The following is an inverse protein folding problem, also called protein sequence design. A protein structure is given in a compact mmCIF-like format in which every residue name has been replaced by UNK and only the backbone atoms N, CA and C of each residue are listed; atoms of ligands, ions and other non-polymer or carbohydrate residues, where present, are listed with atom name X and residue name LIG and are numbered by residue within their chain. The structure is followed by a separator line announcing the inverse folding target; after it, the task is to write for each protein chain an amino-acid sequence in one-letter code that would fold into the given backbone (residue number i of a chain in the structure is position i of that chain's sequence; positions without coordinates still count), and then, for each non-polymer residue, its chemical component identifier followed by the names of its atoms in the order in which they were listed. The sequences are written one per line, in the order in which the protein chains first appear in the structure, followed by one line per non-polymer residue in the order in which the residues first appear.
data_IF_209879123561
#
_entry.id   IF_209879123561
#
_cell.length_a   1.000
_cell.length_b   1.000
_cell.length_c   1.000
_cell.angle_alpha   90.00
_cell.angle_beta   90.00
_cell.angle_gamma   90.00
#
_symmetry.space_group_name_H-M   'P 1'
#
loop_
_entity.id
_entity.type
_entity.pdbx_description
1 polymer ?
#
# COMPACT_ATOMS: atom_id res chain seq x y z
N UNK A 1 -7.47 29.21 -15.20
CA UNK A 1 -8.29 30.18 -14.83
C UNK A 1 -7.58 31.13 -16.02
N UNK A 2 -7.97 31.61 -17.57
CA UNK A 2 -8.09 31.62 -18.56
C UNK A 2 -8.52 33.47 -18.20
N UNK A 3 -7.94 34.52 -18.17
CA UNK A 3 -8.27 35.31 -18.00
C UNK A 3 -8.76 36.29 -19.07
N UNK A 4 -10.50 36.76 -18.59
CA UNK A 4 -10.88 37.73 -20.07
C UNK A 4 -9.83 38.00 -20.89
N UNK A 5 -9.87 38.61 -22.58
CA UNK A 5 -9.50 39.76 -23.12
C UNK A 5 -8.96 40.94 -22.48
N UNK A 6 -8.36 41.56 -22.54
CA UNK A 6 -8.33 42.56 -21.98
C UNK A 6 -7.77 43.60 -22.96
N UNK A 7 -7.47 45.35 -23.03
CA UNK A 7 -6.89 45.89 -24.12
C UNK A 7 -5.23 45.65 -24.66
N UNK A 8 -4.42 45.04 -23.65
CA UNK A 8 -3.37 44.29 -23.88
C UNK A 8 -2.99 42.92 -23.58
N UNK A 9 -1.84 42.54 -24.28
CA UNK A 9 -1.67 40.84 -24.36
C UNK A 9 -1.53 40.61 -22.28
N UNK A 10 -2.14 39.62 -22.17
CA UNK A 10 -2.17 38.79 -21.06
C UNK A 10 -0.96 38.07 -20.31
N UNK A 11 -0.30 37.67 -19.41
CA UNK A 11 0.55 36.89 -18.62
C UNK A 11 0.78 36.20 -20.26
N UNK A 12 -0.38 35.23 -19.58
CA UNK A 12 -0.36 33.90 -20.46
C UNK A 12 -0.37 33.72 -21.92
N UNK A 13 -0.43 35.11 -22.49
CA UNK A 13 -0.38 35.53 -23.90
C UNK A 13 0.91 35.33 -24.31
N UNK A 14 1.79 36.33 -23.47
CA UNK A 14 3.42 36.77 -23.77
C UNK A 14 3.71 35.36 -23.49
N UNK A 15 3.92 34.49 -22.67
CA UNK A 15 4.61 33.25 -22.53
C UNK A 15 4.44 32.25 -23.51
N UNK A 16 2.86 32.28 -24.22
CA UNK A 16 2.40 31.79 -25.71
C UNK A 16 3.38 32.64 -26.75
N UNK A 17 3.80 33.64 -26.56
CA UNK A 17 4.14 34.38 -27.86
C UNK A 17 6.25 33.56 -27.51
N UNK A 18 6.82 34.12 -26.30
CA UNK A 18 7.79 33.06 -25.89
C UNK A 18 8.02 31.82 -26.42
N UNK A 19 6.90 30.87 -26.36
CA UNK A 19 6.81 29.76 -26.48
C UNK A 19 6.62 29.69 -28.04
N UNK A 20 6.71 30.70 -28.87
CA UNK A 20 6.12 30.76 -30.74
C UNK A 20 4.76 29.94 -30.80
N UNK A 21 3.61 30.25 -30.08
CA UNK A 21 2.49 29.25 -29.91
C UNK A 21 1.63 30.32 -30.15
N UNK A 22 1.96 31.95 -29.53
CA UNK A 22 0.58 32.70 -29.59
C UNK A 22 -0.12 32.74 -31.14
N UNK A 23 -1.24 33.09 -31.43
CA UNK A 23 -2.18 33.34 -32.75
C UNK A 23 -1.39 34.42 -33.66
N UNK A 24 -1.06 34.50 -34.59
CA UNK A 24 -0.92 35.26 -35.26
C UNK A 24 -1.42 36.95 -35.16
N UNK A 25 -2.53 36.97 -35.26
CA UNK A 25 -3.42 37.59 -35.01
C UNK A 25 -3.14 38.42 -33.75
N UNK A 26 -2.87 37.76 -32.36
CA UNK A 26 -2.23 38.46 -31.19
C UNK A 26 -1.40 38.98 -31.29
N UNK A 27 0.00 37.94 -31.99
CA UNK A 27 1.43 38.59 -32.51
C UNK A 27 1.55 39.77 -33.04
N UNK A 28 0.68 39.97 -33.67
CA UNK A 28 0.29 41.60 -34.68
C UNK A 28 -0.08 43.00 -33.90
N UNK A 29 -0.39 42.67 -32.44
CA UNK A 29 -0.48 43.41 -31.79
C UNK A 29 0.56 44.22 -31.25
N UNK A 30 1.82 43.48 -30.90
CA UNK A 30 3.24 43.92 -30.80
C UNK A 30 3.48 44.76 -31.71
N UNK A 31 3.74 45.09 -33.34
CA UNK A 31 3.86 45.76 -33.56
C UNK A 31 3.33 47.56 -33.36
N UNK A 32 1.77 47.05 -32.59
CA UNK A 32 0.89 48.57 -32.37
C UNK A 32 1.09 49.26 -31.33
N UNK A 33 1.79 48.15 -29.90
CA UNK A 33 1.64 48.57 -28.62
C UNK A 33 2.69 48.54 -27.85
N UNK A 34 3.79 49.86 -27.50
CA UNK A 34 4.62 50.10 -27.05
C UNK A 34 4.85 49.52 -26.02
N UNK A 35 4.28 49.40 -25.00
CA UNK A 35 3.92 49.10 -23.58
C UNK A 35 4.01 47.35 -23.82
N UNK A 36 3.58 46.51 -24.49
CA UNK A 36 3.36 45.13 -24.70
C UNK A 36 4.90 44.85 -24.98
N UNK A 37 5.00 45.50 -26.07
CA UNK A 37 6.77 45.08 -26.43
C UNK A 37 7.79 45.51 -25.38
N UNK A 38 7.50 46.18 -24.44
CA UNK A 38 8.43 46.71 -23.50
C UNK A 38 8.11 45.47 -22.08
N UNK A 39 7.47 44.52 -22.38
CA UNK A 39 7.69 43.46 -21.26
C UNK A 39 7.70 42.56 -21.82
N UNK A 40 7.43 42.32 -23.22
CA UNK A 40 8.00 41.11 -24.11
C UNK A 40 9.40 41.19 -24.10
N UNK A 41 9.99 42.09 -24.71
CA UNK A 41 11.55 42.37 -23.99
C UNK A 41 11.86 41.99 -23.16
N UNK A 42 11.39 42.42 -21.74
CA UNK A 42 12.05 42.43 -20.57
C UNK A 42 11.73 40.73 -20.44
N UNK A 43 11.08 40.45 -20.44
CA UNK A 43 10.80 38.65 -20.06
C UNK A 43 11.80 37.61 -21.18
N UNK A 44 11.72 37.99 -22.50
CA UNK A 44 12.86 37.68 -23.12
C UNK A 44 13.98 37.53 -22.32
N UNK A 45 14.33 38.46 -22.21
CA UNK A 45 15.97 38.70 -21.51
C UNK A 45 15.80 37.61 -20.29
N UNK A 46 14.82 37.68 -19.63
CA UNK A 46 15.11 36.61 -18.36
C UNK A 46 14.92 35.26 -18.70
N UNK A 47 14.28 34.55 -19.84
CA UNK A 47 14.32 33.54 -20.20
C UNK A 47 16.08 33.36 -20.91
N UNK A 48 16.47 33.89 -21.78
CA UNK A 48 17.49 33.99 -22.60
C UNK A 48 18.72 33.95 -20.75
N UNK A 49 18.37 34.71 -19.80
CA UNK A 49 19.01 34.54 -18.44
C UNK A 49 19.11 33.07 -18.01
N UNK A 50 17.91 32.87 -17.95
CA UNK A 50 17.27 31.44 -17.34
C UNK A 50 18.02 30.29 -18.27
N UNK A 51 17.34 30.14 -19.51
CA UNK A 51 18.60 29.36 -20.51
C UNK A 51 20.10 29.19 -20.37
N UNK A 52 20.43 30.40 -20.03
CA UNK A 52 22.21 30.05 -19.44
C UNK A 52 22.63 29.71 -18.66
N UNK A 53 21.64 29.42 -17.85
CA UNK A 53 21.48 28.81 -16.19
C UNK A 53 22.56 26.88 -16.61
N UNK A 54 23.26 26.88 -15.95
CA UNK A 54 23.96 25.15 -16.25
C UNK A 54 22.76 24.31 -15.70
N UNK A 55 22.30 23.37 -16.77
CA UNK A 55 21.63 22.07 -16.47
C UNK A 55 22.08 21.22 -15.47
N UNK A 56 21.51 21.52 -14.41
CA UNK A 56 21.94 20.23 -13.22
C UNK A 56 21.33 18.84 -13.52
N UNK A 57 21.62 18.18 -13.25
CA UNK A 57 21.31 16.61 -13.55
C UNK A 57 21.12 16.33 -11.53
N UNK A 58 19.46 15.48 -11.31
CA UNK A 58 19.52 15.14 -10.36
C UNK A 58 20.64 13.70 -10.43
N UNK A 59 20.26 13.30 -8.37
CA UNK A 59 21.10 12.18 -8.15
C UNK A 59 20.40 10.88 -8.43
N UNK A 60 20.59 10.09 -9.24
CA UNK A 60 19.84 8.78 -9.56
C UNK A 60 18.94 8.41 -8.80
N UNK A 61 18.84 8.79 -7.37
CA UNK A 61 17.66 8.26 -6.99
C UNK A 61 16.54 9.28 -5.78
N UNK A 62 16.84 11.02 -6.68
CA UNK A 62 16.05 11.55 -6.41
C UNK A 62 14.84 11.37 -6.82
N UNK A 63 14.10 10.81 -8.21
CA UNK A 63 13.05 10.36 -8.42
C UNK A 63 12.45 9.71 -6.83
N UNK A 64 12.74 8.37 -6.98
CA UNK A 64 12.61 7.56 -5.61
C UNK A 64 11.84 8.08 -4.11
N UNK A 65 13.54 9.12 -3.92
CA UNK A 65 13.03 9.83 -2.56
C UNK A 65 11.84 10.56 -2.73
N UNK A 66 11.79 11.62 -4.02
CA UNK A 66 10.39 11.94 -3.85
C UNK A 66 9.10 11.60 -3.69
N UNK A 67 9.40 10.34 -4.84
CA UNK A 67 7.97 9.66 -4.50
C UNK A 67 7.83 8.88 -3.13
N UNK A 68 8.82 8.38 -2.48
CA UNK A 68 8.75 8.08 -1.12
C UNK A 68 8.06 9.06 -0.58
N UNK A 69 8.38 10.24 -0.37
CA UNK A 69 8.14 11.55 0.63
C UNK A 69 6.34 12.06 -0.11
N UNK A 70 5.96 11.47 -1.53
CA UNK A 70 4.66 12.21 -1.56
C UNK A 70 3.33 11.02 -0.92
N UNK A 71 2.46 11.40 0.12
CA UNK A 71 1.51 10.50 0.18
C UNK A 71 0.31 10.71 -1.00
N UNK A 72 0.45 9.13 -1.85
CA UNK A 72 -0.94 9.40 -2.24
C UNK A 72 -1.86 8.94 -1.66
N UNK A 73 -3.08 9.37 -1.39
CA UNK A 73 -4.20 9.06 -0.86
C UNK A 73 -4.92 8.03 -1.81
N UNK A 74 -4.91 6.84 -1.30
CA UNK A 74 -6.03 5.68 -1.86
C UNK A 74 -7.22 6.20 -2.38
N UNK A 75 -7.00 6.07 -4.03
CA UNK A 75 -8.21 6.68 -4.82
C UNK A 75 -9.75 5.65 -4.59
N UNK A 76 -9.78 4.64 -4.10
CA UNK A 76 -10.13 3.67 -3.48
C UNK A 76 -11.01 4.18 -2.15
N UNK A 77 -10.69 4.82 -1.31
CA UNK A 77 -10.67 4.81 -0.25
C UNK A 77 -11.70 6.09 -0.28
N UNK A 78 -11.06 6.96 -0.64
CA UNK A 78 -11.34 8.00 -0.87
C UNK A 78 -12.94 8.20 -1.58
N UNK A 79 -13.04 7.53 -2.68
CA UNK A 79 -14.36 7.20 -3.73
C UNK A 79 -15.56 6.81 -3.27
N UNK A 80 -15.42 5.73 -2.03
CA UNK A 80 -15.88 4.95 -1.44
C UNK A 80 -16.58 5.41 -0.06
N UNK A 81 -15.59 6.52 0.52
CA UNK A 81 -16.18 7.40 1.75
C UNK A 81 -16.66 8.39 1.14
N UNK A 82 -17.01 9.33 0.29
CA UNK A 82 -17.11 9.94 -0.78
C UNK A 82 -18.68 9.83 -1.23
N UNK A 83 -18.56 8.51 -1.73
CA UNK A 83 -20.03 8.20 -2.16
C UNK A 83 -20.78 7.54 -1.31
N UNK A 84 -20.71 6.97 -0.28
CA UNK A 84 -21.11 6.31 1.23
C UNK A 84 -21.70 7.36 1.89
N UNK A 85 -20.56 8.82 1.73
CA UNK A 85 -20.85 10.00 2.61
C UNK A 85 -22.40 10.83 1.89
N UNK A 86 -22.32 10.98 0.87
CA UNK A 86 -23.62 11.52 -0.04
C UNK A 86 -24.82 10.72 0.02
N UNK A 87 -24.66 9.28 0.12
CA UNK A 87 -25.82 8.65 0.51
C UNK A 87 -26.84 8.71 1.47
N UNK A 88 -25.68 8.86 2.46
CA UNK A 88 -26.08 9.19 4.11
C UNK A 88 -26.85 9.93 4.04
N UNK A 89 -25.82 11.60 3.55
CA UNK A 89 -26.62 12.84 3.72
C UNK A 89 -27.77 13.33 3.08
N UNK A 90 -27.91 12.50 1.70
CA UNK A 90 -28.54 13.00 0.58
C UNK A 90 -30.13 13.16 0.94
N UNK A 91 -30.78 11.80 1.96
CA UNK A 91 -31.75 12.22 2.20
C UNK A 91 -32.17 12.00 3.83
N UNK A 92 -33.18 12.83 4.28
CA UNK A 92 -33.44 12.68 5.65
C UNK A 92 -34.09 11.22 6.36
N UNK A 93 -34.32 10.36 5.63
CA UNK A 93 -34.36 8.43 5.78
C UNK A 93 -33.48 7.60 5.56
N UNK A 94 -32.38 8.20 4.64
CA UNK A 94 -30.80 7.46 4.62
C UNK A 94 -29.99 7.60 6.30
N UNK A 95 -30.40 9.42 6.51
CA UNK A 95 -30.05 9.22 7.96
C UNK A 95 -30.42 8.54 9.13
N UNK A 96 -31.98 8.91 8.87
CA UNK A 96 -32.82 8.23 10.11
C UNK A 96 -32.76 6.75 10.00
N UNK A 97 -32.54 5.86 9.10
CA UNK A 97 -31.72 4.07 8.70
C UNK A 97 -30.28 4.51 9.53
N UNK A 98 -29.59 5.20 8.59
CA UNK A 98 -28.07 5.40 9.52
C UNK A 98 -27.88 5.34 10.83
N UNK A 99 -28.59 6.20 11.98
CA UNK A 99 -28.77 6.35 12.92
C UNK A 99 -29.54 5.49 13.66
N UNK A 100 -30.90 4.94 13.56
CA UNK A 100 -31.11 3.72 13.75
C UNK A 100 -30.29 2.22 14.12
N UNK A 101 -29.75 2.20 13.09
CA UNK A 101 -28.80 0.80 12.41
C UNK A 101 -26.89 1.24 14.00
N UNK A 102 -27.16 2.34 13.78
CA UNK A 102 -25.85 2.88 14.86
C UNK A 102 -26.49 2.84 16.40
N UNK A 103 -27.85 2.72 16.79
CA UNK A 103 -28.35 3.04 17.92
C UNK A 103 -28.64 1.20 18.23
N UNK A 104 -28.75 0.62 16.84
CA UNK A 104 -28.89 -0.86 17.51
C UNK A 104 -27.71 -1.58 17.63
N UNK A 105 -26.59 -1.16 17.26
CA UNK A 105 -25.10 -1.73 16.96
C UNK A 105 -24.77 -1.29 18.69
N UNK A 106 -24.60 0.41 18.74
CA UNK A 106 -24.07 0.14 19.81
C UNK A 106 -24.70 0.05 21.21
N UNK A 107 -26.27 -0.10 21.09
CA UNK A 107 -27.02 -0.39 22.14
C UNK A 107 -26.75 -2.06 22.56
N UNK A 108 -26.65 -3.35 21.21
CA UNK A 108 -26.57 -4.33 21.79
C UNK A 108 -24.92 -4.38 22.50
N UNK A 109 -23.89 -3.38 22.03
CA UNK A 109 -22.82 -3.76 22.45
C UNK A 109 -22.98 -3.19 23.98
N UNK A 110 -23.52 -1.78 24.42
CA UNK A 110 -24.00 -1.78 26.11
C UNK A 110 -24.50 -2.73 26.43
N UNK A 111 -25.50 -3.13 25.94
CA UNK A 111 -26.48 -4.07 26.76
C UNK A 111 -25.99 -5.58 26.61
N UNK A 112 -24.63 -6.15 25.90
CA UNK A 112 -23.96 -7.05 26.26
C UNK A 112 -22.71 -6.92 27.37
N UNK A 113 -22.72 -5.79 27.58
CA UNK A 113 -21.39 -5.32 28.37
C UNK A 113 -22.04 -5.38 29.98
N UNK A 114 -23.43 -4.97 30.06
CA UNK A 114 -24.50 -4.70 31.00
C UNK A 114 -24.88 -6.39 31.32
N UNK A 115 -25.04 -6.88 30.55
CA UNK A 115 -25.67 -8.18 30.90
C UNK A 115 -24.20 -8.76 31.72
N UNK A 116 -23.58 -9.04 31.32
CA UNK A 116 -21.91 -9.97 31.20
C UNK A 116 -21.07 -9.04 32.81
N UNK A 117 -21.72 -7.91 33.05
CA UNK A 117 -21.14 -7.55 34.47
C UNK A 117 -22.50 -7.75 35.80
N UNK A 118 -23.87 -8.27 35.45
CA UNK A 118 -24.69 -8.86 36.00
C UNK A 118 -24.85 -10.37 36.23
N UNK A 119 -24.06 -11.35 35.13
CA UNK A 119 -24.10 -12.89 34.64
C UNK A 119 -22.80 -13.03 35.14
N UNK A 120 -21.98 -12.42 36.43
CA UNK A 120 -20.72 -13.31 36.03
C UNK A 120 -20.67 -14.32 36.50
N UNK A 121 -21.81 -15.19 38.08
CA UNK A 121 -21.88 -15.86 38.53
C UNK A 121 -22.25 -17.02 37.37
N UNK A 122 -23.03 -16.86 36.31
CA UNK A 122 -23.28 -17.89 35.41
C UNK A 122 -22.01 -17.98 34.35
N UNK A 123 -20.87 -17.25 34.29
CA UNK A 123 -20.09 -16.82 32.97
C UNK A 123 -19.00 -17.54 33.79
N UNK A 124 -18.85 -17.38 35.03
CA UNK A 124 -17.96 -18.45 35.96
C UNK A 124 -17.83 -19.77 35.89
N UNK A 125 -19.45 -20.62 36.15
CA UNK A 125 -19.91 -21.59 36.23
C UNK A 125 -20.17 -22.28 34.67
N UNK A 126 -20.17 -21.12 33.73
CA UNK A 126 -19.62 -22.19 32.83
C UNK A 126 -18.24 -22.26 32.07
N UNK A 127 -17.57 -21.32 32.33
CA UNK A 127 -16.00 -21.41 32.32
C UNK A 127 -15.24 -22.68 33.01
N UNK A 128 -15.87 -22.87 34.30
CA UNK A 128 -15.32 -24.09 35.03
C UNK A 128 -16.15 -25.17 34.28
N UNK A 129 -16.99 -25.48 34.05
CA UNK A 129 -17.49 -26.49 33.22
C UNK A 129 -16.72 -26.56 31.85
N UNK A 130 -16.37 -25.45 31.35
CA UNK A 130 -15.95 -25.39 29.72
C UNK A 130 -14.29 -25.99 30.08
N UNK A 131 -13.94 -25.58 31.24
CA UNK A 131 -12.37 -26.01 31.81
C UNK A 131 -12.15 -27.48 32.27
N UNK A 132 -13.53 -27.82 33.03
CA UNK A 132 -13.67 -29.35 33.15
C UNK A 132 -13.68 -30.23 32.17
N UNK A 133 -14.68 -30.17 31.47
CA UNK A 133 -15.21 -30.94 30.04
C UNK A 133 -14.39 -30.77 28.92
N UNK A 134 -13.60 -29.47 28.60
CA UNK A 134 -12.33 -29.39 27.69
C UNK A 134 -11.23 -29.59 28.12
N UNK A 135 -10.72 -30.06 29.00
CA UNK A 135 -9.71 -30.59 29.87
C UNK A 135 -9.78 -32.15 29.23
N UNK A 136 -10.98 -32.89 29.73
CA UNK A 136 -11.38 -34.17 29.16
C UNK A 136 -11.33 -34.22 27.88
N UNK A 137 -12.08 -33.79 27.20
CA UNK A 137 -12.12 -33.71 25.66
C UNK A 137 -10.47 -33.48 24.70
N UNK A 138 -9.95 -32.51 25.50
CA UNK A 138 -8.52 -32.09 24.49
C UNK A 138 -7.55 -33.48 25.22
N UNK A 139 -7.91 -34.30 26.69
CA UNK A 139 -7.03 -35.29 26.76
C UNK A 139 -7.29 -36.67 26.05
N UNK A 140 -8.14 -36.90 25.60
CA UNK A 140 -8.85 -37.76 24.48
C UNK A 140 -8.74 -38.06 23.65
N UNK A 141 -8.54 -36.21 23.26
CA UNK A 141 -7.99 -36.04 21.99
C UNK A 141 -6.44 -36.06 21.61
N UNK A 142 -5.94 -35.77 22.99
CA UNK A 142 -4.16 -35.28 22.70
C UNK A 142 -3.62 -36.92 22.79
N UNK A 143 -4.28 -38.15 23.62
CA UNK A 143 -4.09 -39.55 23.88
C UNK A 143 -4.65 -40.25 22.16
N UNK A 144 -5.82 -39.68 21.62
CA UNK A 144 -5.43 -40.42 20.04
C UNK A 144 -4.81 -40.21 18.89
N UNK A 145 -4.13 -38.87 19.39
CA UNK A 145 -3.32 -38.45 18.29
C UNK A 145 -2.09 -39.17 18.51
N UNK A 146 -1.63 -38.97 19.69
CA UNK A 146 -0.50 -39.89 20.27
C UNK A 146 -0.62 -41.23 20.05
N UNK A 147 -1.53 -42.25 20.18
CA UNK A 147 -1.68 -43.54 19.58
C UNK A 147 -1.81 -43.82 18.20
N UNK A 148 -2.52 -43.01 17.35
CA UNK A 148 -2.32 -43.00 16.06
C UNK A 148 -0.75 -42.52 15.34
N UNK A 149 -0.65 -41.50 16.36
CA UNK A 149 1.13 -41.32 15.85
C UNK A 149 2.50 -42.44 16.31
N UNK A 150 2.08 -42.94 17.46
CA UNK A 150 2.73 -44.12 17.68
C UNK A 150 2.74 -45.67 16.66
N UNK A 151 1.50 -45.78 16.59
CA UNK A 151 0.91 -46.74 15.14
C UNK A 151 1.54 -46.54 13.88
N UNK A 152 1.99 -45.12 13.65
CA UNK A 152 2.83 -44.92 12.32
C UNK A 152 3.77 -45.77 12.56
N UNK A 153 4.62 -46.20 11.13
CA UNK A 153 5.83 -46.81 10.81
C UNK A 153 6.99 -46.66 10.94
N UNK A 154 7.09 -44.76 10.51
CA UNK A 154 7.72 -44.18 10.60
C UNK A 154 8.27 -43.39 11.99
N UNK A 155 7.59 -44.25 12.93
CA UNK A 155 7.62 -43.38 14.36
C UNK A 155 8.87 -44.68 15.09
N UNK A 156 8.69 -45.38 15.03
CA UNK A 156 9.77 -46.41 15.84
C UNK A 156 11.19 -46.08 14.63
N UNK A 157 11.59 -45.47 13.58
CA UNK A 157 12.31 -44.65 13.24
C UNK A 157 13.14 -43.36 13.68
N UNK A 158 12.17 -42.67 13.97
CA UNK A 158 12.26 -41.56 14.71
C UNK A 158 12.78 -41.13 16.22
N UNK A 159 11.84 -42.07 16.90
CA UNK A 159 12.24 -42.44 17.98
C UNK A 159 14.15 -42.87 18.29
N UNK A 160 14.53 -43.83 17.23
CA UNK A 160 16.13 -44.64 16.90
C UNK A 160 17.10 -43.86 16.76
N UNK A 161 15.96 -42.49 15.74
CA UNK A 161 17.02 -41.39 15.22
C UNK A 161 17.23 -40.49 16.42
N UNK A 162 16.18 -40.28 17.47
CA UNK A 162 16.13 -39.61 18.77
C UNK A 162 16.73 -39.96 19.54
N UNK A 163 16.78 -41.26 20.41
CA UNK A 163 17.10 -41.87 20.95
C UNK A 163 19.08 -42.08 21.27
N UNK A 164 19.53 -41.93 19.95
CA UNK A 164 21.04 -41.91 19.83
C UNK A 164 21.81 -40.63 19.84
N UNK A 165 22.14 -39.67 20.76
CA UNK A 165 22.59 -38.34 20.36
C UNK A 165 23.43 -38.19 18.96
N UNK A 166 24.32 -39.13 18.62
CA UNK A 166 25.12 -38.92 17.41
C UNK A 166 24.43 -39.10 16.27
N UNK A 167 23.46 -40.12 16.25
CA UNK A 167 22.69 -40.44 15.12
C UNK A 167 21.83 -38.70 14.49
N UNK A 168 21.32 -38.55 15.49
CA UNK A 168 20.66 -36.84 15.77
C UNK A 168 21.36 -35.77 15.28
N UNK A 169 22.88 -35.98 16.01
CA UNK A 169 23.66 -34.59 15.43
C UNK A 169 24.30 -35.01 13.94
N UNK A 170 24.40 -36.20 13.43
CA UNK A 170 24.77 -36.27 11.98
C UNK A 170 23.66 -36.37 11.01
N UNK A 171 22.38 -36.43 11.30
CA UNK A 171 21.27 -36.09 10.68
C UNK A 171 20.99 -34.60 10.48
N UNK A 172 20.83 -34.03 11.60
CA UNK A 172 20.87 -32.36 11.79
C UNK A 172 22.11 -31.96 11.20
N UNK A 173 23.41 -32.29 10.95
CA UNK A 173 24.39 -31.52 10.19
C UNK A 173 24.08 -32.17 8.69
N UNK A 174 23.44 -33.06 8.08
CA UNK A 174 23.46 -33.40 6.59
C UNK A 174 22.00 -32.91 6.33
N UNK A 175 21.31 -32.51 7.28
CA UNK A 175 20.19 -31.39 6.93
C UNK A 175 20.18 -30.29 6.48
N UNK A 176 21.05 -29.73 7.32
CA UNK A 176 21.47 -28.25 7.65
C UNK A 176 22.47 -28.21 6.38
N UNK A 177 22.93 -29.14 5.90
CA UNK A 177 24.11 -29.14 4.51
C UNK A 177 23.56 -28.96 3.33
N UNK A 178 22.45 -29.92 3.33
CA UNK A 178 21.67 -30.03 2.04
C UNK A 178 20.61 -28.56 2.08
N UNK A 179 20.18 -28.21 3.09
CA UNK A 179 19.18 -26.87 3.30
C UNK A 179 20.76 -25.43 2.60
N UNK A 180 21.86 -25.54 2.95
CA UNK A 180 22.66 -24.77 2.76
C UNK A 180 22.80 -24.83 1.34
N UNK A 181 22.97 -25.85 0.66
CA UNK A 181 23.19 -26.58 -0.37
C UNK A 181 22.30 -26.32 -1.68
N UNK A 182 21.41 -26.16 -1.05
CA UNK A 182 19.75 -25.50 -1.60
C UNK A 182 19.96 -24.23 -2.19
N UNK A 183 20.23 -23.03 -1.06
CA UNK A 183 19.95 -21.84 -0.79
C UNK A 183 20.93 -21.63 -1.76
N UNK A 184 22.45 -21.88 -2.33
CA UNK A 184 23.63 -21.68 -2.98
C UNK A 184 23.25 -22.25 -3.91
N UNK A 185 22.15 -23.06 -4.37
CA UNK A 185 22.01 -23.24 -6.01
C UNK A 185 20.87 -22.38 -6.10
N UNK A 186 19.88 -22.02 -5.32
CA UNK A 186 18.77 -20.99 -5.69
C UNK A 186 19.88 -18.96 -5.89
N UNK A 187 20.28 -19.40 -4.90
CA UNK A 187 21.26 -17.73 -5.06
C UNK A 187 22.08 -17.88 -6.71
N UNK A 188 22.71 -18.94 -6.99
CA UNK A 188 22.79 -19.30 -8.63
C UNK A 188 22.62 -18.80 -9.21
N UNK A 189 21.54 -19.54 -8.59
CA UNK A 189 20.21 -19.35 -10.28
C UNK A 189 19.68 -18.02 -10.59
N UNK A 190 19.58 -17.44 -9.46
CA UNK A 190 19.17 -16.04 -9.33
C UNK A 190 19.99 -15.06 -9.80
N UNK A 191 20.92 -15.64 -9.88
CA UNK A 191 22.27 -14.49 -10.29
C UNK A 191 22.56 -14.95 -11.34
N UNK A 192 21.94 -15.51 -12.68
CA UNK A 192 22.33 -15.33 -14.44
C UNK A 192 21.75 -14.79 -14.57
N UNK A 193 22.67 -13.46 -15.35
CA UNK A 193 22.03 -12.61 -16.08
C UNK A 193 21.23 -12.97 -17.09
N UNK A 194 20.22 -12.45 -17.07
CA UNK A 194 19.00 -12.29 -17.83
C UNK A 194 19.88 -12.62 -19.41
N UNK A 195 19.92 -13.09 -20.36
CA UNK A 195 20.65 -12.92 -21.19
C UNK A 195 19.52 -11.47 -22.44
N UNK A 196 20.41 -10.37 -22.19
CA UNK A 196 19.67 -9.50 -23.34
C UNK A 196 19.57 -9.89 -24.62
N UNK A 197 18.07 -10.06 -25.17
CA UNK A 197 17.81 -10.50 -26.69
C UNK A 197 18.72 -9.14 -27.20
N UNK A 198 18.67 -9.24 -28.23
CA UNK A 198 18.76 -8.08 -29.66
C UNK A 198 18.41 -7.93 -30.19
N UNK A 199 17.13 -6.68 -30.02
CA UNK A 199 16.20 -6.24 -30.79
C UNK A 199 17.14 -6.09 -32.09
N UNK A 200 17.72 -6.70 -33.00
CA UNK A 200 17.21 -6.77 -34.65
C UNK A 200 16.47 -5.96 -34.99
N UNK A 201 17.03 -4.56 -35.67
CA UNK A 201 15.79 -3.63 -36.19
C UNK A 201 15.14 -4.07 -37.18
N UNK A 202 13.83 -3.84 -37.19
CA UNK A 202 12.96 -4.10 -38.55
C UNK A 202 12.04 -2.67 -38.78
#
# INVERSE_FOLDING_TARGET
MTQAPGPHLSPDDIDLWLDGTLAVERARHLDGCRACLERVTAEREIVEQVASLPLVSPAADFADRVMQSVSIPDPFAIRSLAAARRRVFATPRALAVAASLLVLVVGSMAGSIVWTMNHQDTLTAFGSWLLAQGGQAAWLALRGVASNVIEQPWYEGAKVLVGNPTRLAVASAATSLAYLGGLLVLRRLLALPTQQVAHAGV
#
